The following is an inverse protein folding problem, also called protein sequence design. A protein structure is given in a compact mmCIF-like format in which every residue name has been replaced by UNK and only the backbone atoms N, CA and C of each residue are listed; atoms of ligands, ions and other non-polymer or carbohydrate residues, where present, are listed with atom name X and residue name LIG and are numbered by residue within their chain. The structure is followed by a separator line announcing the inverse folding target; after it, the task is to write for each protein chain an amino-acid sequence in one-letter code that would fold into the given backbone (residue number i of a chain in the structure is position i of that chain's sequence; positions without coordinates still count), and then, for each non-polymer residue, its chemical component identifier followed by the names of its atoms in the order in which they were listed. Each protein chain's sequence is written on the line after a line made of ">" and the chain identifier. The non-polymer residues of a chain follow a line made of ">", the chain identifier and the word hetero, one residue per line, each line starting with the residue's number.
data_IF_464213454454
#
_entry.id   IF_464213454454
#
_cell.length_a   1.000
_cell.length_b   1.000
_cell.length_c   1.000
_cell.angle_alpha   90.00
_cell.angle_beta   90.00
_cell.angle_gamma   90.00
#
_symmetry.space_group_name_H-M   'P 1'
#
loop_
_entity.id
_entity.type
_entity.pdbx_description
1 polymer ?
#
# COMPACT_ATOMS: atom_id res chain seq x y z
N UNK A 1 -31.15 40.10 -34.74
CA UNK A 1 -30.13 40.51 -34.98
C UNK A 1 -28.72 40.79 -34.27
N UNK A 2 -28.38 39.73 -33.21
CA UNK A 2 -26.93 39.28 -33.80
C UNK A 2 -26.14 40.67 -33.38
N UNK A 3 -25.30 40.34 -31.85
CA UNK A 3 -23.79 40.44 -32.49
C UNK A 3 -23.34 39.21 -31.26
N UNK A 4 -22.03 38.78 -31.52
CA UNK A 4 -21.36 38.15 -30.54
C UNK A 4 -19.58 38.65 -30.64
N UNK A 5 -18.93 38.80 -29.51
CA UNK A 5 -17.61 39.20 -29.45
C UNK A 5 -17.57 39.50 -27.77
N UNK A 6 -16.24 39.12 -26.84
CA UNK A 6 -16.10 37.60 -26.90
C UNK A 6 -14.98 37.82 -25.61
N UNK A 7 -14.91 37.28 -25.14
CA UNK A 7 -12.69 36.97 -23.96
C UNK A 7 -12.82 38.30 -23.49
N UNK A 8 -13.11 37.56 -21.84
CA UNK A 8 -11.66 37.99 -20.88
C UNK A 8 -11.40 36.91 -19.58
N UNK A 9 -11.31 35.62 -19.77
CA UNK A 9 -11.36 34.49 -18.93
C UNK A 9 -10.11 34.82 -18.32
N UNK A 10 -9.67 35.05 -17.26
CA UNK A 10 -8.67 35.26 -16.31
C UNK A 10 -8.35 34.00 -15.75
N UNK A 11 -6.97 33.23 -16.35
CA UNK A 11 -6.71 32.19 -15.69
C UNK A 11 -5.92 32.30 -14.19
N UNK A 12 -7.01 31.64 -13.33
CA UNK A 12 -6.72 31.60 -11.70
C UNK A 12 -5.68 30.99 -11.87
N UNK A 13 -4.61 31.15 -10.77
CA UNK A 13 -2.98 30.25 -10.81
C UNK A 13 -3.27 29.17 -10.20
N UNK A 14 -2.39 27.93 -11.44
CA UNK A 14 -2.34 26.53 -10.60
C UNK A 14 -0.89 26.56 -9.75
N UNK A 15 -2.27 27.03 -8.44
CA UNK A 15 -1.40 26.45 -7.10
C UNK A 15 -1.37 25.05 -6.37
N UNK A 16 -0.27 24.72 -6.35
CA UNK A 16 0.60 23.51 -5.34
C UNK A 16 -0.55 22.54 -5.18
N UNK A 17 -0.09 21.80 -6.68
CA UNK A 17 0.02 19.99 -6.03
C UNK A 17 1.44 19.67 -5.23
N UNK A 18 0.83 19.02 -4.13
CA UNK A 18 1.80 18.79 -3.30
C UNK A 18 3.00 17.97 -3.75
N UNK A 19 4.28 18.19 -2.89
CA UNK A 19 5.72 17.75 -3.61
C UNK A 19 5.57 16.22 -3.60
N UNK A 20 5.16 15.88 -2.30
CA UNK A 20 5.01 14.23 -1.97
C UNK A 20 4.56 13.79 -3.32
N UNK A 21 3.39 14.05 -4.36
CA UNK A 21 1.98 13.50 -5.35
C UNK A 21 3.50 13.46 -6.32
N UNK A 22 3.97 14.37 -6.90
CA UNK A 22 5.05 15.06 -7.94
C UNK A 22 6.23 13.88 -7.67
N UNK A 23 6.90 13.40 -6.28
CA UNK A 23 7.86 12.85 -6.04
C UNK A 23 8.02 10.87 -6.48
N UNK A 24 6.50 11.26 -5.88
CA UNK A 24 5.83 9.25 -6.16
C UNK A 24 5.76 9.21 -7.95
N UNK A 25 5.77 10.08 -8.69
CA UNK A 25 4.90 9.70 -9.85
C UNK A 25 6.45 9.54 -11.10
N UNK A 26 7.44 9.41 -10.18
CA UNK A 26 8.73 9.37 -10.91
C UNK A 26 9.64 7.72 -10.54
N UNK A 27 9.51 7.57 -9.03
CA UNK A 27 9.42 5.80 -8.92
C UNK A 27 10.09 5.22 -9.77
N UNK A 28 11.53 4.89 -9.89
CA UNK A 28 12.32 3.73 -11.30
C UNK A 28 12.08 4.21 -12.34
N UNK A 29 11.66 5.59 -12.65
CA UNK A 29 11.85 5.93 -14.24
C UNK A 29 13.56 5.57 -14.47
N UNK A 30 14.46 5.40 -13.46
CA UNK A 30 15.66 4.95 -13.34
C UNK A 30 16.09 3.28 -13.89
N UNK A 31 14.66 2.58 -13.09
CA UNK A 31 14.78 1.22 -13.16
C UNK A 31 14.25 0.43 -14.59
N UNK A 32 13.57 1.11 -14.81
CA UNK A 32 12.81 0.69 -16.21
C UNK A 32 13.22 1.99 -17.78
N UNK A 33 14.05 1.09 -18.14
CA UNK A 33 13.42 1.85 -19.81
C UNK A 33 12.26 1.92 -20.43
N UNK A 34 11.65 3.46 -20.16
CA UNK A 34 10.40 3.56 -20.59
C UNK A 34 8.98 3.46 -19.42
N UNK A 35 9.54 4.17 -18.38
CA UNK A 35 8.70 3.90 -17.24
C UNK A 35 8.09 5.42 -17.62
N UNK A 36 7.06 5.51 -18.55
CA UNK A 36 6.04 6.52 -18.64
C UNK A 36 5.10 6.68 -17.67
N UNK A 37 4.29 7.10 -17.20
CA UNK A 37 2.98 7.08 -16.45
C UNK A 37 3.20 6.52 -15.53
N UNK A 38 3.21 6.67 -13.90
CA UNK A 38 2.34 6.39 -12.38
C UNK A 38 1.06 6.64 -13.15
N UNK A 39 0.20 5.40 -13.14
CA UNK A 39 -1.37 5.47 -13.31
C UNK A 39 -1.63 6.83 -12.48
N UNK A 40 -2.43 8.12 -12.58
CA UNK A 40 -2.62 9.00 -11.85
C UNK A 40 -4.59 8.80 -10.74
N UNK A 41 -4.44 8.40 -9.88
CA UNK A 41 -5.73 8.18 -9.39
C UNK A 41 -6.74 9.56 -9.71
N UNK A 42 -8.18 9.67 -9.71
CA UNK A 42 -8.92 10.95 -9.63
C UNK A 42 -8.14 11.52 -8.36
N UNK A 43 -8.08 12.80 -8.47
CA UNK A 43 -7.59 13.42 -7.14
C UNK A 43 -8.72 13.76 -6.17
N UNK A 44 -8.62 12.68 -5.38
CA UNK A 44 -9.99 12.99 -4.12
C UNK A 44 -9.64 14.41 -3.17
N UNK A 45 -10.13 15.35 -3.71
CA UNK A 45 -9.77 16.57 -2.97
C UNK A 45 -10.95 16.38 -1.65
N UNK A 46 -10.42 16.26 -0.47
CA UNK A 46 -10.95 16.70 0.76
C UNK A 46 -11.18 18.15 0.44
N UNK A 47 -12.78 18.38 0.26
CA UNK A 47 -13.21 19.59 0.70
C UNK A 47 -12.96 19.91 1.83
N UNK A 48 -12.28 21.53 1.97
CA UNK A 48 -12.32 21.80 3.67
C UNK A 48 -13.58 21.89 4.11
N UNK A 49 -14.13 21.38 5.26
CA UNK A 49 -15.57 21.68 5.94
C UNK A 49 -16.39 20.48 6.00
N UNK A 50 -16.22 19.31 5.25
CA UNK A 50 -17.06 18.32 5.33
C UNK A 50 -17.30 17.83 6.11
N UNK A 51 -18.40 16.86 6.78
CA UNK A 51 -18.68 16.34 8.15
C UNK A 51 -17.82 14.82 7.94
N UNK A 52 -17.67 14.82 9.14
CA UNK A 52 -16.18 13.72 9.61
C UNK A 52 -16.99 12.66 9.45
N UNK A 53 -16.46 11.43 8.60
CA UNK A 53 -16.90 10.37 7.91
C UNK A 53 -17.27 9.90 6.67
N UNK A 54 -17.16 8.34 5.90
CA UNK A 54 -17.32 7.97 4.86
C UNK A 54 -18.57 8.70 4.02
N UNK A 55 -19.52 9.23 4.76
CA UNK A 55 -20.82 10.22 4.30
C UNK A 55 -20.58 10.95 3.03
N UNK A 56 -19.63 11.49 3.16
CA UNK A 56 -19.47 12.24 1.81
C UNK A 56 -18.74 11.77 1.07
N UNK A 57 -18.42 10.45 0.60
CA UNK A 57 -18.25 9.96 -0.45
C UNK A 57 -19.02 8.80 -1.08
N UNK A 58 -19.84 9.19 -0.23
CA UNK A 58 -21.53 8.45 -0.89
C UNK A 58 -22.38 9.17 -2.01
N UNK A 59 -22.50 10.58 -1.68
CA UNK A 59 -22.58 11.47 -2.73
C UNK A 59 -22.54 11.20 -3.92
N UNK A 60 -21.67 10.01 -4.30
CA UNK A 60 -21.06 9.31 -5.36
C UNK A 60 -22.30 8.72 -6.48
N UNK A 61 -22.94 8.62 -7.26
CA UNK A 61 -23.47 7.61 -7.70
C UNK A 61 -23.08 6.41 -8.04
N UNK A 62 -23.55 5.42 -7.72
CA UNK A 62 -23.67 3.74 -7.60
C UNK A 62 -23.30 3.38 -9.43
N UNK A 63 -22.15 3.02 -9.74
CA UNK A 63 -21.56 3.27 -11.00
C UNK A 63 -20.06 4.08 -11.04
N UNK A 64 -19.83 5.19 -10.64
CA UNK A 64 -18.68 5.87 -10.85
C UNK A 64 -17.25 5.57 -10.00
N UNK A 65 -17.44 4.21 -9.34
CA UNK A 65 -16.23 3.91 -8.97
C UNK A 65 -15.16 3.00 -9.51
N UNK A 66 -13.67 2.64 -8.69
CA UNK A 66 -13.29 1.48 -9.87
C UNK A 66 -14.06 0.03 -9.72
N UNK A 67 -14.04 -0.69 -10.87
CA UNK A 67 -14.37 -2.17 -10.73
C UNK A 67 -13.78 -2.94 -9.48
N UNK A 68 -15.03 -3.28 -8.65
CA UNK A 68 -14.59 -3.73 -7.62
C UNK A 68 -14.54 -5.35 -7.49
N UNK A 69 -13.13 -6.34 -7.05
CA UNK A 69 -13.13 -7.23 -6.64
C UNK A 69 -13.21 -7.92 -5.58
N UNK A 70 -14.24 -8.81 -5.57
CA UNK A 70 -14.12 -9.00 -3.43
C UNK A 70 -13.77 -10.78 -3.84
N UNK A 71 -12.87 -10.91 -3.23
CA UNK A 71 -12.25 -12.61 -3.22
C UNK A 71 -12.24 -12.95 -1.27
N UNK A 72 -13.04 -13.64 -1.15
CA UNK A 72 -12.97 -14.37 0.20
C UNK A 72 -11.74 -15.72 0.31
N UNK A 73 -11.21 -15.74 1.40
CA UNK A 73 -10.20 -16.78 1.50
C UNK A 73 -10.41 -17.67 3.40
N UNK A 74 -11.23 -18.47 3.20
CA UNK A 74 -11.70 -19.26 4.28
C UNK A 74 -10.75 -20.15 4.60
N UNK A 75 -10.12 -20.24 5.49
CA UNK A 75 -9.54 -21.24 6.06
C UNK A 75 -9.41 -22.06 7.59
N UNK A 76 -8.52 -23.15 7.48
CA UNK A 76 -8.35 -23.91 9.47
C UNK A 76 -7.34 -24.90 8.67
N UNK A 77 -7.04 -25.62 9.67
CA UNK A 77 -6.29 -27.13 10.02
C UNK A 77 -6.14 -27.96 8.67
N UNK A 78 -7.36 -28.08 7.94
CA UNK A 78 -7.69 -29.34 7.08
C UNK A 78 -8.63 -28.10 5.87
N UNK A 79 -8.25 -27.57 6.03
CA UNK A 79 -9.90 -26.67 4.92
C UNK A 79 -9.25 -25.45 4.66
N UNK A 80 -9.64 -25.38 3.35
CA UNK A 80 -8.59 -24.04 2.38
C UNK A 80 -10.73 -23.77 1.54
N UNK A 81 -10.80 -22.37 1.30
CA UNK A 81 -12.00 -22.28 0.48
C UNK A 81 -11.73 -20.66 -0.36
N UNK A 82 -11.38 -20.70 -1.31
CA UNK A 82 -10.99 -19.57 -1.86
C UNK A 82 -12.46 -19.93 -2.88
N UNK A 83 -12.96 -18.40 -2.70
CA UNK A 83 -14.51 -17.68 -3.71
C UNK A 83 -14.28 -16.25 -3.67
N UNK A 84 -14.44 -15.95 -5.04
CA UNK A 84 -14.97 -14.79 -5.65
C UNK A 84 -16.28 -14.54 -4.82
N UNK A 85 -16.91 -13.21 -4.65
CA UNK A 85 -18.04 -12.61 -3.68
C UNK A 85 -18.61 -11.70 -4.83
N UNK A 86 -19.87 -12.17 -5.25
CA UNK A 86 -20.76 -11.69 -6.31
C UNK A 86 -21.51 -10.49 -5.73
N UNK A 87 -22.32 -11.16 -4.37
CA UNK A 87 -23.10 -10.99 -3.65
C UNK A 87 -22.80 -10.64 -2.44
N UNK A 88 -21.89 -9.30 -2.06
CA UNK A 88 -21.51 -8.71 -0.67
C UNK A 88 -22.88 -9.26 0.56
N UNK A 89 -23.99 -8.71 0.12
CA UNK A 89 -24.71 -8.58 1.47
C UNK A 89 -25.37 -9.71 1.73
N UNK A 90 -26.08 -10.74 0.83
CA UNK A 90 -26.04 -12.36 0.81
C UNK A 90 -25.09 -12.91 1.84
N UNK A 91 -23.55 -12.98 0.77
CA UNK A 91 -22.38 -13.14 1.53
C UNK A 91 -21.87 -13.07 3.27
N UNK A 92 -22.30 -11.99 3.71
CA UNK A 92 -22.02 -11.31 4.99
C UNK A 92 -23.30 -11.77 5.53
N UNK A 93 -23.72 -11.77 5.49
CA UNK A 93 -25.34 -12.34 5.69
C UNK A 93 -25.35 -14.26 6.36
N UNK A 94 -24.67 -15.02 5.22
CA UNK A 94 -24.80 -16.46 5.78
C UNK A 94 -23.45 -16.77 6.91
N UNK A 95 -23.92 -17.86 7.36
CA UNK A 95 -22.87 -17.98 8.37
C UNK A 95 -22.05 -18.75 7.92
N UNK A 96 -20.83 -18.58 8.35
CA UNK A 96 -19.34 -18.87 8.81
C UNK A 96 -19.44 -20.45 8.40
N UNK A 97 -19.41 -20.98 7.34
CA UNK A 97 -18.69 -22.86 7.55
C UNK A 97 -18.33 -22.88 8.37
N UNK A 98 -18.38 -24.64 9.21
CA UNK A 98 -17.69 -25.18 9.94
C UNK A 98 -16.46 -25.51 10.00
N UNK A 99 -15.56 -25.64 10.90
CA UNK A 99 -13.83 -25.42 10.50
C UNK A 99 -13.71 -24.92 9.78
N UNK A 100 -13.66 -23.04 9.90
CA UNK A 100 -13.16 -22.08 9.67
C UNK A 100 -12.40 -21.41 10.73
N UNK A 101 -11.14 -21.36 10.71
CA UNK A 101 -10.47 -20.53 11.88
C UNK A 101 -10.72 -19.00 11.39
N UNK A 102 -10.12 -18.62 10.10
CA UNK A 102 -9.66 -17.33 9.80
C UNK A 102 -10.91 -17.01 8.54
N UNK A 103 -11.16 -16.37 8.56
CA UNK A 103 -11.67 -15.52 7.21
C UNK A 103 -10.76 -13.95 6.49
N UNK A 104 -10.81 -14.82 5.59
CA UNK A 104 -9.36 -13.58 4.73
C UNK A 104 -10.72 -12.80 4.05
N UNK A 105 -11.17 -11.19 3.93
CA UNK A 105 -12.26 -10.65 2.98
C UNK A 105 -11.18 -10.12 1.77
N UNK A 106 -10.83 -10.23 0.96
CA UNK A 106 -9.92 -9.18 -0.13
C UNK A 106 -10.89 -8.28 -0.74
N UNK A 107 -10.62 -6.83 -0.75
CA UNK A 107 -11.54 -6.38 -1.39
C UNK A 107 -10.52 -5.23 -2.43
N UNK A 108 -10.43 -5.82 -3.81
CA UNK A 108 -9.77 -5.00 -4.54
C UNK A 108 -10.52 -3.72 -5.69
N UNK A 109 -10.16 -2.44 -5.46
CA UNK A 109 -11.04 -1.19 -6.27
C UNK A 109 -11.74 -0.73 -4.69
N UNK A 110 -11.58 0.38 -4.50
CA UNK A 110 -12.25 1.34 -3.84
C UNK A 110 -13.73 1.95 -4.17
N UNK A 111 -14.54 1.23 -3.37
CA UNK A 111 -16.00 2.23 -3.89
C UNK A 111 -15.85 2.25 -2.57
N UNK A 112 -17.16 3.31 -2.29
CA UNK A 112 -17.49 3.89 -1.03
C UNK A 112 -18.95 3.21 -0.57
N UNK A 113 -19.94 2.75 -1.24
CA UNK A 113 -20.97 1.78 -0.72
C UNK A 113 -20.36 0.12 -0.77
N UNK A 114 -19.84 0.31 -1.63
CA UNK A 114 -18.53 -1.49 -0.82
C UNK A 114 -18.37 -1.34 0.72
N UNK A 115 -17.78 -0.43 1.13
CA UNK A 115 -16.75 -0.21 2.25
C UNK A 115 -17.92 0.14 3.45
N UNK A 116 -19.04 1.39 2.87
CA UNK A 116 -19.89 1.80 3.66
C UNK A 116 -21.20 0.16 4.35
N UNK A 117 -21.13 -1.08 3.05
CA UNK A 117 -21.64 -2.26 3.60
C UNK A 117 -21.34 -3.09 4.60
N UNK A 118 -19.57 -3.00 4.45
CA UNK A 118 -18.60 -3.50 5.11
C UNK A 118 -18.78 -2.82 6.30
N UNK A 119 -18.46 -1.70 6.81
CA UNK A 119 -18.34 -0.94 7.64
C UNK A 119 -19.71 -0.91 8.73
N UNK A 120 -20.81 -1.45 8.10
CA UNK A 120 -21.95 -1.24 8.67
C UNK A 120 -22.33 -3.18 9.17
N UNK A 121 -21.51 -4.05 8.96
CA UNK A 121 -21.60 -5.39 8.90
C UNK A 121 -20.51 -5.63 10.13
N UNK A 122 -19.56 -5.00 9.97
CA UNK A 122 -18.56 -5.09 11.31
C UNK A 122 -18.37 -4.42 12.28
N UNK A 123 -19.28 -2.92 11.73
CA UNK A 123 -19.31 -2.28 12.59
C UNK A 123 -17.78 -1.60 13.65
N UNK A 124 -17.12 -1.18 12.67
CA UNK A 124 -16.04 -0.34 12.31
C UNK A 124 -16.02 1.26 12.21
N UNK A 125 -15.47 1.87 12.70
CA UNK A 125 -15.41 3.49 13.18
C UNK A 125 -15.66 3.98 11.77
N UNK A 126 -16.71 4.80 11.57
CA UNK A 126 -17.04 5.96 10.19
C UNK A 126 -15.74 6.52 10.08
N UNK A 127 -14.84 7.00 10.77
CA UNK A 127 -13.28 7.82 10.31
C UNK A 127 -12.00 6.40 9.75
N UNK A 128 -12.04 5.85 10.53
CA UNK A 128 -11.57 4.20 9.21
C UNK A 128 -12.06 4.07 8.15
N UNK A 129 -12.87 4.13 8.07
CA UNK A 129 -13.81 3.62 6.59
C UNK A 129 -13.80 5.06 5.74
N UNK A 130 -13.39 6.14 6.38
CA UNK A 130 -13.24 7.56 5.87
C UNK A 130 -11.37 7.54 5.13
N UNK A 131 -10.55 6.72 6.22
CA UNK A 131 -9.53 6.50 6.06
C UNK A 131 -9.34 5.60 4.79
N UNK A 132 -10.11 4.72 4.61
CA UNK A 132 -9.95 3.81 3.57
C UNK A 132 -10.43 4.49 2.07
N UNK A 133 -10.89 5.25 2.24
CA UNK A 133 -11.59 5.72 1.04
C UNK A 133 -10.58 7.11 0.80
N UNK A 134 -9.57 7.24 1.49
CA UNK A 134 -8.75 8.33 1.15
C UNK A 134 -7.11 8.14 1.00
N UNK A 135 -6.75 7.69 -0.39
CA UNK A 135 -5.63 7.37 -0.68
C UNK A 135 -4.21 7.93 -0.06
N UNK A 136 -4.41 9.18 0.55
CA UNK A 136 -3.24 9.86 1.08
C UNK A 136 -2.76 10.06 2.71
N UNK A 137 -3.48 8.57 3.41
CA UNK A 137 -3.56 8.82 4.24
C UNK A 137 -1.88 8.33 4.62
N UNK A 138 -1.43 8.96 5.97
CA UNK A 138 -0.76 7.85 6.53
C UNK A 138 -0.07 6.78 7.22
N UNK A 139 0.61 6.08 7.00
CA UNK A 139 1.06 4.66 7.88
C UNK A 139 0.77 5.09 9.03
N UNK A 140 -0.06 4.32 9.85
CA UNK A 140 -0.85 4.08 11.16
C UNK A 140 -1.47 2.80 11.68
N UNK A 141 -1.12 2.56 12.92
CA UNK A 141 -2.35 1.58 13.71
C UNK A 141 -2.74 2.26 14.49
N UNK A 142 -4.52 2.00 14.84
CA UNK A 142 -5.10 2.33 15.56
C UNK A 142 -6.01 1.30 16.14
N UNK A 143 -5.68 1.19 17.32
CA UNK A 143 -6.33 -0.03 18.15
C UNK A 143 -7.91 0.52 18.72
N UNK A 144 -9.21 -0.18 18.90
CA UNK A 144 -9.93 0.06 18.62
C UNK A 144 -10.78 -1.06 19.23
N UNK A 145 -10.00 -1.57 20.26
CA UNK A 145 -10.50 -2.87 21.57
C UNK A 145 -10.96 -3.99 20.80
N UNK A 146 -11.76 -4.07 19.96
CA UNK A 146 -12.11 -4.97 19.36
C UNK A 146 -11.57 -5.31 18.05
N UNK A 147 -11.36 -4.45 17.03
CA UNK A 147 -10.28 -5.10 15.86
C UNK A 147 -9.28 -3.87 16.11
N UNK A 148 -8.27 -3.90 15.63
CA UNK A 148 -6.96 -3.41 15.06
C UNK A 148 -7.12 -2.84 13.47
N UNK A 149 -6.80 -1.75 13.43
CA UNK A 149 -7.12 -0.78 11.97
C UNK A 149 -5.51 -0.37 12.27
N UNK A 150 -5.17 -0.53 10.60
CA UNK A 150 -3.76 -0.40 9.96
C UNK A 150 -4.52 0.05 8.30
N UNK A 151 -3.10 0.89 8.13
CA UNK A 151 -2.60 1.68 7.00
C UNK A 151 -1.41 1.57 7.03
N UNK A 152 -0.64 1.62 5.51
CA UNK A 152 0.44 1.29 4.84
C UNK A 152 0.23 1.55 3.65
N UNK A 153 1.44 1.46 3.33
CA UNK A 153 1.86 1.35 1.39
C UNK A 153 2.80 0.72 0.68
N UNK A 154 2.17 0.09 -0.15
CA UNK A 154 2.79 -0.89 -0.85
C UNK A 154 3.50 -0.52 -1.98
N UNK A 155 5.09 -0.58 -3.01
CA UNK A 155 5.37 -0.36 -4.12
C UNK A 155 5.74 -1.38 -4.52
N UNK A 156 4.91 -1.49 -6.20
CA UNK A 156 4.85 -2.59 -6.85
C UNK A 156 4.70 -2.45 -8.63
N UNK A 157 5.25 -3.37 -9.05
CA UNK A 157 5.17 -3.27 -10.50
C UNK A 157 4.04 -3.71 -11.03
N UNK A 158 3.35 -2.60 -11.64
CA UNK A 158 1.85 -3.64 -12.32
C UNK A 158 2.24 -2.97 -13.60
N UNK A 159 1.96 -3.75 -14.49
CA UNK A 159 2.07 -3.18 -15.76
C UNK A 159 3.01 -2.51 -16.65
N UNK A 160 4.50 -2.53 -16.29
CA UNK A 160 5.66 -1.95 -16.38
C UNK A 160 5.92 -0.72 -15.61
N UNK A 161 4.68 -0.43 -14.54
CA UNK A 161 4.62 0.74 -14.18
C UNK A 161 4.93 0.65 -12.86
N UNK A 162 5.40 1.43 -11.94
CA UNK A 162 5.51 1.44 -10.38
C UNK A 162 4.40 2.19 -9.87
N UNK A 163 3.63 1.05 -9.28
CA UNK A 163 2.23 1.95 -8.21
C UNK A 163 2.70 2.05 -7.13
N UNK A 164 2.67 3.10 -6.10
CA UNK A 164 2.59 3.10 -5.09
C UNK A 164 1.24 3.76 -4.49
N UNK A 165 0.72 2.37 -3.48
CA UNK A 165 -0.68 1.57 -3.42
C UNK A 165 -0.65 1.78 -1.58
N UNK A 166 -2.00 2.54 -1.02
CA UNK A 166 -2.33 2.29 -0.13
C UNK A 166 -2.68 1.05 -0.03
N UNK A 167 -2.89 0.43 1.26
CA UNK A 167 -3.11 -0.84 1.24
C UNK A 167 -3.86 -0.49 3.10
N UNK A 168 -5.14 -1.09 3.27
CA UNK A 168 -5.97 -0.87 4.63
C UNK A 168 -6.24 -2.18 5.53
N UNK A 169 -6.05 -2.56 6.23
CA UNK A 169 -6.34 -3.52 6.74
C UNK A 169 -7.25 -3.34 8.37
N UNK A 170 -8.23 -4.37 8.72
CA UNK A 170 -8.81 -4.50 9.76
C UNK A 170 -8.23 -5.70 9.99
N UNK A 171 -8.13 -6.11 11.46
CA UNK A 171 -7.63 -7.10 12.22
C UNK A 171 -8.54 -7.56 13.32
N UNK A 172 -9.41 -8.76 13.06
CA UNK A 172 -10.28 -9.13 14.11
C UNK A 172 -10.28 -10.74 14.72
N UNK A 173 -10.60 -10.96 15.64
CA UNK A 173 -9.75 -12.43 16.13
C UNK A 173 -9.82 -13.24 15.01
N UNK A 174 -10.97 -13.52 14.40
CA UNK A 174 -10.82 -14.41 13.43
C UNK A 174 -10.99 -13.95 12.33
N UNK A 175 -11.01 -12.94 12.08
CA UNK A 175 -11.48 -12.15 10.57
C UNK A 175 -10.26 -11.32 10.49
N UNK A 176 -9.93 -10.91 9.08
CA UNK A 176 -9.41 -10.08 8.18
C UNK A 176 -9.85 -9.13 7.33
N UNK A 177 -9.70 -8.27 6.92
CA UNK A 177 -10.31 -7.62 5.96
C UNK A 177 -8.89 -6.88 5.30
N UNK A 178 -8.70 -6.91 3.84
CA UNK A 178 -7.90 -6.11 3.18
C UNK A 178 -8.60 -4.83 2.16
N UNK A 179 -8.42 -3.69 1.99
CA UNK A 179 -8.92 -3.31 1.18
C UNK A 179 -7.35 -2.25 -0.18
N UNK A 180 -7.51 -2.59 -1.03
CA UNK A 180 -6.60 -2.08 -2.14
C UNK A 180 -7.24 -1.58 -3.20
N UNK A 181 -6.46 -0.56 -3.78
CA UNK A 181 -6.71 0.45 -5.07
C UNK A 181 -7.04 -0.21 -6.34
N UNK A 182 -5.77 -1.09 -6.48
CA UNK A 182 -5.89 -1.39 -7.40
C UNK A 182 -6.48 -3.03 -8.08
N UNK A 183 -6.50 -3.58 -9.42
CA UNK A 183 -5.98 -5.34 -9.82
C UNK A 183 -4.54 -5.20 -9.51
N UNK A 184 -4.06 -6.70 -8.66
CA UNK A 184 -2.83 -7.29 -8.44
C UNK A 184 -1.99 -6.28 -7.31
N UNK A 185 -1.23 -7.50 -6.78
CA UNK A 185 -0.79 -7.19 -5.20
C UNK A 185 0.38 -8.02 -5.52
N UNK A 186 0.84 -7.37 -4.00
CA UNK A 186 2.29 -8.76 -3.59
C UNK A 186 1.75 -9.86 -2.83
N UNK A 187 0.30 -10.38 -2.47
CA UNK A 187 -0.24 -10.93 -1.87
C UNK A 187 0.17 -12.40 -2.26
N UNK A 188 0.09 -12.45 -3.32
CA UNK A 188 0.17 -14.00 -4.00
C UNK A 188 0.88 -14.74 -3.45
N UNK A 189 2.41 -15.04 -2.66
CA UNK A 189 3.11 -15.95 -2.13
C UNK A 189 2.43 -15.95 -0.63
N UNK A 190 1.48 -15.08 0.21
CA UNK A 190 0.94 -15.35 1.12
C UNK A 190 -0.42 -16.39 0.93
N UNK A 191 -1.21 -16.13 -0.67
CA UNK A 191 -2.14 -16.95 -0.72
C UNK A 191 -1.62 -18.52 -1.31
N UNK A 192 0.04 -18.50 -2.17
CA UNK A 192 0.80 -19.93 -2.49
C UNK A 192 0.82 -20.49 -1.02
N UNK A 193 1.41 -19.77 -0.15
CA UNK A 193 1.77 -20.66 0.99
C UNK A 193 0.18 -21.33 2.14
N UNK A 194 -0.88 -21.07 1.99
CA UNK A 194 -2.18 -20.82 2.11
C UNK A 194 -2.41 -22.30 1.41
N UNK A 195 -2.30 -22.39 -0.05
CA UNK A 195 -2.98 -23.37 -1.08
C UNK A 195 -1.85 -24.68 -0.68
N UNK A 196 -0.65 -24.38 -0.18
CA UNK A 196 0.26 -25.76 -0.04
C UNK A 196 -0.61 -26.83 0.66
N UNK A 197 -0.08 -27.75 0.46
CA UNK A 197 -0.91 -29.33 1.34
C UNK A 197 -0.34 -29.34 2.74
N UNK A 198 -0.89 -29.75 3.85
CA UNK A 198 -0.26 -29.56 4.83
C UNK A 198 0.52 -28.53 5.65
N UNK A 199 0.01 -27.02 4.66
CA UNK A 199 0.40 -25.64 5.62
C UNK A 199 0.25 -25.36 6.61
N UNK A 200 1.29 -25.54 7.84
CA UNK A 200 1.25 -24.89 9.03
C UNK A 200 0.97 -23.41 9.14
N UNK A 201 0.98 -22.74 8.44
CA UNK A 201 0.18 -21.55 7.63
C UNK A 201 -1.23 -21.84 8.45
N UNK A 202 -1.86 -22.48 7.93
CA UNK A 202 -3.41 -22.49 8.22
C UNK A 202 -3.98 -23.07 9.79
N UNK A 203 -2.56 -23.28 10.29
CA UNK A 203 -3.17 -22.84 12.56
C UNK A 203 -2.95 -22.26 12.85
N UNK A 204 -2.32 -20.91 12.29
CA UNK A 204 -2.54 -19.53 12.99
C UNK A 204 -3.57 -18.43 12.71
N UNK A 205 -3.97 -17.90 13.64
CA UNK A 205 -5.05 -17.17 13.55
C UNK A 205 -4.73 -15.99 12.54
N UNK A 206 -5.57 -14.92 12.78
CA UNK A 206 -5.86 -14.13 12.02
C UNK A 206 -4.65 -12.72 12.39
N UNK A 207 -4.41 -13.04 13.04
CA UNK A 207 -2.89 -12.26 13.63
C UNK A 207 -1.84 -12.59 12.75
N UNK A 208 -0.97 -14.10 12.19
CA UNK A 208 -0.52 -14.53 11.86
C UNK A 208 -0.35 -14.46 10.26
N UNK A 209 -1.73 -14.16 9.84
CA UNK A 209 -1.93 -13.95 8.28
C UNK A 209 -1.62 -12.49 8.61
N UNK A 210 -2.11 -11.25 9.25
CA UNK A 210 -1.94 -10.34 9.38
C UNK A 210 -0.22 -10.02 9.02
N UNK A 211 0.47 -10.38 10.11
CA UNK A 211 2.03 -10.58 10.26
C UNK A 211 2.12 -11.17 8.56
N UNK A 212 2.14 -12.18 8.05
CA UNK A 212 2.73 -12.81 6.96
C UNK A 212 2.50 -11.62 5.51
N UNK A 213 1.37 -10.88 5.57
CA UNK A 213 0.85 -10.02 4.77
C UNK A 213 1.91 -8.88 5.14
N UNK A 214 2.19 -8.03 5.78
CA UNK A 214 3.30 -7.01 6.13
C UNK A 214 4.20 -7.40 6.01
N UNK A 215 4.93 -8.75 6.29
CA UNK A 215 6.44 -9.02 5.65
C UNK A 215 6.33 -9.72 4.70
N UNK A 216 5.67 -10.42 3.82
CA UNK A 216 5.50 -9.96 2.10
C UNK A 216 5.58 -8.78 1.49
N UNK A 217 4.89 -7.31 2.43
CA UNK A 217 5.25 -6.17 1.50
C UNK A 217 6.80 -5.91 1.67
N UNK A 218 7.33 -6.04 2.97
CA UNK A 218 8.43 -6.01 3.60
C UNK A 218 9.37 -6.47 3.09
N UNK A 219 9.39 -7.90 2.87
CA UNK A 219 10.40 -8.55 1.59
C UNK A 219 10.33 -7.66 -0.03
N UNK A 220 9.25 -7.61 -0.30
CA UNK A 220 9.24 -6.62 -1.77
C UNK A 220 10.17 -5.72 -2.28
N UNK A 221 10.35 -5.14 -0.83
CA UNK A 221 11.42 -4.16 -0.92
C UNK A 221 13.19 -4.22 -1.18
N UNK A 222 13.30 -5.91 -0.78
CA UNK A 222 14.83 -6.21 -0.80
C UNK A 222 15.13 -6.20 -2.37
N UNK A 223 14.43 -6.80 -3.47
CA UNK A 223 14.82 -6.63 -4.98
C UNK A 223 14.35 -5.17 -5.94
N UNK A 224 13.73 -4.46 -5.00
CA UNK A 224 13.95 -2.99 -5.46
C UNK A 224 15.45 -2.53 -5.25
N UNK A 225 16.09 -2.36 -3.98
CA UNK A 225 17.09 -2.19 -3.23
C UNK A 225 18.61 -2.70 -4.03
N UNK A 226 18.07 -3.96 -4.61
CA UNK A 226 18.97 -4.67 -4.95
C UNK A 226 19.23 -4.05 -6.68
N UNK A 227 18.33 -3.57 -7.16
CA UNK A 227 17.76 -2.73 -8.35
C UNK A 227 19.00 -1.75 -8.70
N UNK A 228 18.39 -1.11 -7.57
CA UNK A 228 19.02 0.73 -7.39
C UNK A 228 20.63 0.33 -7.22
N UNK A 229 21.18 -0.70 -6.37
CA UNK A 229 22.45 -1.34 -5.96
C UNK A 229 23.53 -1.37 -7.28
N UNK A 230 22.96 -2.13 -8.00
CA UNK A 230 23.36 -2.89 -9.26
C UNK A 230 23.45 -1.54 -10.59
N UNK A 231 22.42 -0.65 -10.57
CA UNK A 231 21.88 1.00 -10.62
C UNK A 231 23.60 1.40 -10.87
N UNK A 232 23.66 2.22 -9.03
CA UNK A 232 24.68 3.14 -8.36
C UNK A 232 25.90 2.65 -9.24
N UNK A 233 26.40 1.27 -9.10
CA UNK A 233 27.49 1.01 -9.79
C UNK A 233 27.38 1.22 -11.25
N UNK A 234 26.85 1.01 -11.84
CA UNK A 234 26.57 1.05 -13.24
C UNK A 234 27.07 3.46 -13.50
N UNK A 235 26.19 3.72 -12.36
CA UNK A 235 26.76 4.89 -12.65
C UNK A 235 27.99 5.38 -12.52
N UNK A 236 28.75 4.77 -11.30
CA UNK A 236 29.58 5.17 -10.84
C UNK A 236 30.85 4.74 -11.58
N UNK A 237 30.57 3.94 -12.52
CA UNK A 237 31.50 3.29 -13.46
C UNK A 237 31.57 4.46 -14.70
N UNK A 238 30.20 4.82 -15.25
CA UNK A 238 30.05 5.87 -16.26
C UNK A 238 30.73 7.06 -15.92
N UNK A 239 30.54 7.46 -14.59
CA UNK A 239 31.46 9.14 -14.27
C UNK A 239 32.81 9.15 -14.24
N UNK A 240 33.29 7.70 -13.99
CA UNK A 240 34.83 7.65 -13.81
C UNK A 240 35.40 8.13 -15.19
N UNK A 241 34.90 7.18 -16.24
CA UNK A 241 35.02 6.72 -17.37
C UNK A 241 34.64 7.66 -18.41
N UNK A 242 33.38 8.49 -18.19
CA UNK A 242 33.03 9.71 -19.51
C UNK A 242 32.03 10.43 -18.70
N UNK A 243 31.95 11.47 -18.00
CA UNK A 243 30.86 12.36 -17.03
C UNK A 243 29.96 12.78 -18.51
N UNK A 244 29.68 12.76 -18.54
CA UNK A 244 28.16 13.03 -19.69
C UNK A 244 27.15 13.84 -18.48
N UNK A 245 26.36 14.73 -19.29
CA UNK A 245 24.99 15.42 -18.62
C UNK A 245 23.92 14.46 -18.73
N UNK A 246 23.84 13.31 -19.39
CA UNK A 246 22.87 12.59 -19.02
C UNK A 246 23.12 11.38 -17.92
N UNK A 247 24.14 11.45 -17.03
CA UNK A 247 24.77 10.31 -15.98
C UNK A 247 24.17 11.87 -14.85
N UNK A 248 24.58 12.42 -15.03
CA UNK A 248 23.70 13.66 -13.58
C UNK A 248 22.56 13.84 -13.94
N UNK A 249 21.97 13.76 -14.58
CA UNK A 249 20.29 13.48 -14.36
C UNK A 249 19.98 12.39 -13.66
N UNK A 250 20.52 11.19 -14.06
CA UNK A 250 20.41 9.53 -13.75
C UNK A 250 20.52 10.12 -11.79
N UNK A 251 21.63 10.39 -11.75
CA UNK A 251 22.06 10.60 -10.54
C UNK A 251 20.88 11.32 -9.68
N UNK A 252 20.83 12.23 -10.31
CA UNK A 252 19.45 12.85 -9.45
C UNK A 252 18.41 12.66 -9.18
N UNK A 253 17.70 11.82 -10.65
CA UNK A 253 16.70 11.13 -10.39
C UNK A 253 16.86 10.02 -9.21
N UNK A 254 17.79 9.27 -9.27
CA UNK A 254 18.24 8.11 -8.18
C UNK A 254 18.20 8.73 -7.05
N UNK A 255 18.98 9.79 -6.52
CA UNK A 255 18.74 10.41 -5.26
C UNK A 255 17.34 10.31 -4.84
N UNK A 256 16.81 10.99 -5.76
CA UNK A 256 15.04 11.03 -5.53
C UNK A 256 14.46 10.35 -4.96
N UNK A 257 14.73 9.18 -6.27
CA UNK A 257 13.75 7.52 -5.88
C UNK A 257 13.91 6.94 -4.18
N UNK A 258 15.18 7.05 -3.83
CA UNK A 258 15.65 6.89 -3.31
C UNK A 258 15.22 7.00 -1.55
N UNK A 259 15.31 9.03 -1.82
CA UNK A 259 14.66 9.81 -1.01
C UNK A 259 12.98 9.36 -0.51
N UNK A 260 12.38 8.62 -2.14
CA UNK A 260 10.85 8.22 -1.48
C UNK A 260 10.81 7.19 -0.89
N UNK A 261 11.77 6.10 -1.23
CA UNK A 261 11.28 4.79 -0.87
C UNK A 261 11.96 5.01 0.77
N UNK A 262 13.23 5.81 0.90
CA UNK A 262 12.93 6.15 2.83
C UNK A 262 12.28 6.68 3.22
N UNK A 263 11.14 7.24 2.48
CA UNK A 263 9.38 8.27 3.37
C UNK A 263 8.87 6.79 3.48
N UNK A 264 8.77 6.12 2.73
CA UNK A 264 7.76 4.54 2.66
C UNK A 264 8.07 3.83 3.28
N UNK A 265 9.25 3.36 3.46
CA UNK A 265 10.00 2.39 4.84
C UNK A 265 10.05 2.65 6.04
N UNK A 266 9.99 3.61 5.93
CA UNK A 266 10.36 4.81 7.56
C UNK A 266 9.08 4.60 8.55
N UNK A 267 7.91 4.90 8.12
CA UNK A 267 6.45 4.67 8.60
C UNK A 267 6.21 3.31 8.71
N UNK A 268 6.76 2.36 7.78
CA UNK A 268 6.33 0.97 7.72
C UNK A 268 7.09 0.50 9.09
N UNK A 269 8.54 0.59 9.05
CA UNK A 269 9.33 0.12 10.42
C UNK A 269 8.93 0.60 11.67
N UNK A 270 8.17 1.96 11.58
CA UNK A 270 6.91 1.97 13.41
C UNK A 270 6.26 1.65 13.07
N UNK A 271 5.10 1.42 11.99
CA UNK A 271 4.15 0.45 12.35
C UNK A 271 4.69 -0.74 13.00
N UNK A 272 5.64 -1.61 12.04
CA UNK A 272 6.19 -2.65 12.93
C UNK A 272 6.46 -2.80 13.56
N UNK A 273 7.14 -1.78 14.67
CA UNK A 273 7.40 -1.44 15.61
C UNK A 273 6.63 -1.47 17.03
N UNK A 274 5.30 -0.70 16.51
CA UNK A 274 4.21 -0.50 17.13
C UNK A 274 3.12 -1.86 17.44
N UNK A 275 3.09 -2.64 16.26
CA UNK A 275 2.95 -3.71 16.64
C UNK A 275 3.56 -4.83 17.57
N UNK A 276 5.16 -5.11 17.33
CA UNK A 276 5.89 -5.80 18.43
C UNK A 276 5.40 -5.36 19.40
N UNK A 277 5.17 -3.67 20.21
CA UNK A 277 5.49 -3.81 20.94
C UNK A 277 3.61 -3.38 21.59
N UNK A 278 3.04 -3.69 21.27
CA UNK A 278 1.41 -3.77 20.81
C UNK A 278 1.28 -4.46 22.36
N UNK A 279 -0.12 -4.30 23.15
CA UNK A 279 -1.14 -4.88 23.94
C UNK A 279 -1.92 -5.04 23.96
N UNK A 280 -2.30 -5.34 22.80
CA UNK A 280 -3.75 -5.75 22.29
C UNK A 280 -4.06 -7.13 21.98
N UNK A 281 -5.02 -7.55 22.69
CA UNK A 281 -5.38 -9.19 22.87
C UNK A 281 -5.94 -9.56 21.54
N UNK A 282 -5.76 -9.06 20.44
CA UNK A 282 -5.89 -9.30 18.71
C UNK A 282 -4.46 -9.92 18.70
N UNK A 283 -2.84 -9.74 18.66
CA UNK A 283 -2.17 -9.95 18.72
C UNK A 283 -1.35 -11.20 20.15
N UNK A 284 -1.63 -12.24 19.26
CA UNK A 284 -0.46 -13.02 20.25
C UNK A 284 0.72 -13.18 20.24
N UNK A 285 0.96 -13.03 21.85
CA UNK A 285 2.64 -13.16 22.21
C UNK A 285 3.84 -14.18 21.15
N UNK A 286 3.05 -15.35 20.33
CA UNK A 286 3.92 -15.98 19.50
C UNK A 286 4.15 -15.26 17.88
N UNK A 287 2.68 -14.46 17.47
CA UNK A 287 3.22 -13.60 16.73
C UNK A 287 4.10 -12.32 16.72
N UNK A 288 4.30 -11.90 17.89
CA UNK A 288 5.59 -10.96 18.46
C UNK A 288 7.00 -11.31 17.91
N UNK A 289 7.53 -12.30 17.92
CA UNK A 289 8.87 -12.73 17.21
C UNK A 289 8.33 -12.91 16.07
N UNK A 290 7.35 -13.24 14.90
CA UNK A 290 7.56 -12.86 13.86
C UNK A 290 7.73 -11.67 13.36
N UNK A 291 6.68 -10.72 14.51
CA UNK A 291 7.02 -9.25 14.16
C UNK A 291 8.03 -8.51 14.07
N UNK A 292 9.16 -8.99 15.25
CA UNK A 292 10.62 -8.88 15.23
C UNK A 292 11.25 -9.21 14.63
N UNK A 293 11.16 -10.49 13.64
CA UNK A 293 11.48 -10.65 12.39
C UNK A 293 11.68 -9.24 11.38
N UNK A 294 10.16 -9.39 11.10
CA UNK A 294 10.18 -8.09 10.14
C UNK A 294 10.13 -6.63 10.19
N UNK A 295 10.38 -6.51 11.92
CA UNK A 295 11.13 -5.17 11.37
C UNK A 295 12.38 -5.17 12.10
N UNK A 296 13.18 -6.59 11.94
CA UNK A 296 14.63 -6.27 11.56
C UNK A 296 15.25 -6.25 9.83
N UNK A 297 14.14 -6.80 9.29
CA UNK A 297 13.99 -6.60 7.45
C UNK A 297 13.63 -5.59 7.44
N UNK A 298 12.57 -4.50 7.87
CA UNK A 298 12.61 -3.25 7.33
C UNK A 298 14.02 -2.23 8.42
N UNK A 299 14.41 -2.28 9.39
CA UNK A 299 16.07 -1.82 9.75
C UNK A 299 16.86 -1.82 8.55
N UNK A 300 17.40 -3.15 7.92
CA UNK A 300 18.28 -3.78 7.23
C UNK A 300 18.25 -3.02 5.75
N UNK A 301 16.58 -2.68 5.56
CA UNK A 301 16.13 -2.24 4.16
C UNK A 301 16.36 -1.11 3.81
N UNK A 302 16.45 -0.19 5.15
CA UNK A 302 16.61 1.09 5.25
C UNK A 302 18.20 1.23 5.32
N UNK A 303 18.77 1.16 6.09
CA UNK A 303 20.21 0.91 6.34
C UNK A 303 20.88 0.81 4.90
N UNK A 304 20.17 0.05 3.84
CA UNK A 304 20.88 -0.16 2.81
C UNK A 304 20.63 1.53 1.58
N UNK A 305 19.00 1.64 2.01
CA UNK A 305 18.92 3.06 1.24
C UNK A 305 19.74 4.21 1.56
N UNK A 306 19.77 4.39 2.58
CA UNK A 306 20.87 5.39 3.81
C UNK A 306 22.42 5.07 2.64
N UNK A 307 23.03 3.56 2.68
CA UNK A 307 24.27 3.45 2.15
C UNK A 307 24.28 4.06 0.66
N UNK A 308 22.84 3.50 -0.02
CA UNK A 308 22.83 4.19 -1.05
C UNK A 308 22.65 5.95 -1.50
N UNK A 309 21.93 6.55 -0.38
CA UNK A 309 21.72 7.72 -0.57
C UNK A 309 23.16 8.43 -0.21
N UNK A 310 23.72 8.26 0.62
CA UNK A 310 25.65 8.85 0.54
C UNK A 310 26.34 8.13 -0.18
N UNK A 311 26.61 7.49 -0.64
CA UNK A 311 27.14 6.73 -2.22
C UNK A 311 26.44 7.54 -3.34
N UNK A 312 24.93 7.96 -3.23
CA UNK A 312 24.93 8.64 -4.49
C UNK A 312 24.93 10.64 -4.25
N UNK A 313 25.37 10.97 -2.83
CA UNK A 313 25.60 12.38 -2.35
C UNK A 313 27.38 11.90 -2.84
N UNK A 314 28.30 11.16 -2.38
CA UNK A 314 29.39 11.30 -2.75
C UNK A 314 29.76 11.44 -4.51
N UNK A 315 28.98 10.49 -5.15
CA UNK A 315 29.16 10.67 -6.62
C UNK A 315 28.50 11.82 -7.12
N UNK A 316 27.92 12.89 -6.41
CA UNK A 316 27.72 14.10 -6.95
C UNK A 316 28.36 15.09 -6.92
N UNK A 317 29.06 14.59 -5.60
CA UNK A 317 30.47 15.54 -5.18
C UNK A 317 31.61 15.16 -6.34
N UNK A 318 32.03 14.50 -6.81
CA UNK A 318 32.57 13.84 -8.14
C UNK A 318 32.50 14.74 -9.39
N UNK A 319 31.22 15.14 -9.69
CA UNK A 319 30.49 16.18 -10.82
C UNK A 319 31.08 17.42 -10.71
N UNK A 320 31.35 18.05 -9.20
CA UNK A 320 31.20 19.28 -8.87
C UNK A 320 32.83 20.23 -9.05
#
# INVERSE_FOLDING_TARGET
>A
MADKSSFDSGSLPDASSSHVARAIRGLGKTLVENANDCVPFPKFRQQRGLRPGIEHFLEIEEGEGTPVKITCIDYGPGTLNRMAIHDLVEYLKAPRPKNIHVRWINIDGLNAHVVQKIQAHFDFHLLAAEDVMNPYERTKSQDYGNYLFMVFRQIMMCQKKWINEQVSIFLFDDTLLTFQEVEGDLLEPVRDRLERDNSRFRNGKADYLMYAILDCIMDSYFPICEKYGQSLDTLERSITRNPKSSTRQHLFEMKRDLGVLRRQVTPMRDLLLALKQSQTPLIDDSVKLFLGDAYEHSVQILDVIEAYHDTSEALTDLFA
#
